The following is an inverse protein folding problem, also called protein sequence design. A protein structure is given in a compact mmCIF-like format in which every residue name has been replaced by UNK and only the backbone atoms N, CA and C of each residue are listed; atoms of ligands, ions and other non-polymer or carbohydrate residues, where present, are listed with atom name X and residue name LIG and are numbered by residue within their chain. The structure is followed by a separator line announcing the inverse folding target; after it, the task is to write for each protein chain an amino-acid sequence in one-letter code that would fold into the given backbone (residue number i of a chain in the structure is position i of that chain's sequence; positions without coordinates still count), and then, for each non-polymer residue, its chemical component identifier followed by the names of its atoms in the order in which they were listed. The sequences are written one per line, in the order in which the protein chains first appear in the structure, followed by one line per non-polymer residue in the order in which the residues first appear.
data_IF_570335611852
#
_entry.id   IF_570335611852
#
_cell.length_a   1.000
_cell.length_b   1.000
_cell.length_c   1.000
_cell.angle_alpha   90.00
_cell.angle_beta   90.00
_cell.angle_gamma   90.00
#
_symmetry.space_group_name_H-M   'P 1'
#
loop_
_entity.id
_entity.type
_entity.pdbx_description
1 polymer ?
#
# COMPACT_ATOMS: atom_id res chain seq x y z
N UNK A 1 -11.16 3.52 0.60
CA UNK A 1 -11.72 5.13 1.16
C UNK A 1 -12.79 5.50 0.39
N UNK A 2 -13.89 6.49 1.19
CA UNK A 2 -15.00 6.77 0.23
C UNK A 2 -15.50 8.08 0.59
N UNK A 3 -15.38 8.93 -0.58
CA UNK A 3 -15.82 10.39 -0.25
C UNK A 3 -17.16 10.69 -1.09
N UNK A 4 -17.55 11.60 0.08
CA UNK A 4 -19.74 11.58 -0.78
C UNK A 4 -19.23 13.44 -1.36
N UNK A 5 -20.10 13.51 -2.61
CA UNK A 5 -19.81 14.52 -3.75
C UNK A 5 -20.35 15.65 -2.74
N UNK A 6 -21.87 15.91 -2.15
CA UNK A 6 -21.97 16.70 -1.46
C UNK A 6 -21.17 17.92 0.03
N UNK A 7 -20.41 16.91 0.45
CA UNK A 7 -19.91 17.15 1.78
C UNK A 7 -18.46 17.66 1.51
N UNK A 8 -18.38 18.78 0.33
CA UNK A 8 -17.33 19.95 -0.34
C UNK A 8 -16.05 20.21 1.20
N UNK A 9 -16.13 19.32 2.28
CA UNK A 9 -15.33 19.67 3.27
C UNK A 9 -14.70 18.61 4.04
N UNK A 10 -15.10 17.30 3.18
CA UNK A 10 -14.73 16.10 4.09
C UNK A 10 -13.27 15.89 3.64
N UNK A 11 -12.59 16.24 4.37
CA UNK A 11 -10.85 15.57 4.35
C UNK A 11 -10.89 14.73 4.83
N UNK A 12 -10.08 13.25 4.37
CA UNK A 12 -9.99 12.35 4.68
C UNK A 12 -8.36 11.92 5.22
N UNK A 13 -7.84 11.38 5.61
CA UNK A 13 -6.49 11.57 6.59
C UNK A 13 -5.64 10.05 6.09
N UNK A 14 -4.56 10.10 5.68
CA UNK A 14 -3.43 8.82 5.35
C UNK A 14 -3.00 8.77 6.31
N UNK A 15 -2.31 7.97 7.24
CA UNK A 15 -1.55 8.23 8.04
C UNK A 15 -0.41 6.95 7.32
N UNK A 16 0.95 7.70 7.22
CA UNK A 16 2.27 7.12 7.14
C UNK A 16 2.98 6.96 7.93
N UNK A 17 3.30 5.93 8.56
CA UNK A 17 4.02 5.75 9.94
C UNK A 17 5.51 4.58 9.12
N UNK A 18 6.81 5.81 9.55
CA UNK A 18 8.09 5.22 9.64
C UNK A 18 8.46 4.19 10.61
N UNK A 19 8.35 3.16 10.67
CA UNK A 19 9.20 2.44 11.69
C UNK A 19 10.35 2.38 11.96
N UNK A 20 11.22 2.48 11.29
CA UNK A 20 12.21 1.97 10.89
C UNK A 20 12.90 3.22 11.73
N UNK A 21 14.47 3.10 12.63
CA UNK A 21 14.98 3.73 14.13
C UNK A 21 16.30 4.46 13.04
N UNK A 22 16.51 3.42 11.88
CA UNK A 22 17.86 3.89 11.38
C UNK A 22 17.92 4.82 10.07
N UNK A 23 16.81 4.68 9.25
CA UNK A 23 16.83 4.95 7.97
C UNK A 23 15.43 6.34 8.13
N UNK A 24 15.62 7.38 7.36
CA UNK A 24 14.88 8.33 6.58
C UNK A 24 14.34 7.75 5.35
N UNK A 25 13.04 7.76 4.98
CA UNK A 25 12.36 7.83 3.83
C UNK A 25 11.33 8.79 3.24
N UNK A 26 11.20 8.63 1.84
CA UNK A 26 10.78 9.86 1.34
C UNK A 26 9.02 9.35 0.84
N UNK A 27 8.17 10.00 1.20
CA UNK A 27 6.64 9.40 0.85
C UNK A 27 6.50 10.51 -0.44
N UNK A 28 6.05 9.55 -1.51
CA UNK A 28 5.46 9.94 -2.52
C UNK A 28 4.00 9.42 -2.33
N UNK A 29 2.97 10.48 -2.91
CA UNK A 29 1.41 9.90 -3.28
C UNK A 29 0.93 10.32 -4.61
N UNK A 30 0.56 9.70 -5.81
CA UNK A 30 0.17 9.79 -6.66
C UNK A 30 -1.17 9.21 -6.78
N UNK A 31 -2.26 9.81 -7.60
CA UNK A 31 -3.90 9.50 -7.52
C UNK A 31 -3.83 9.49 -9.34
N UNK A 32 -4.60 8.72 -9.76
CA UNK A 32 -5.07 8.19 -11.36
C UNK A 32 -6.33 9.39 -11.59
N UNK A 33 -6.52 10.13 -10.17
CA UNK A 33 -7.23 11.36 -11.03
C UNK A 33 -6.76 12.55 -9.81
N UNK A 34 -5.64 13.16 -10.05
CA UNK A 34 -4.98 14.67 -9.77
C UNK A 34 -5.97 15.47 -9.60
N UNK A 35 -6.67 15.92 -10.66
CA UNK A 35 -7.72 16.97 -10.90
C UNK A 35 -8.67 17.14 -9.99
N UNK A 36 -9.18 15.55 -9.61
CA UNK A 36 -10.34 15.91 -8.42
C UNK A 36 -10.22 15.92 -7.19
N UNK A 37 -8.76 15.85 -6.77
CA UNK A 37 -8.53 15.34 -5.39
C UNK A 37 -6.98 16.65 -4.96
N UNK A 38 -7.29 17.12 -4.28
CA UNK A 38 -6.23 17.52 -3.85
C UNK A 38 -5.32 16.87 -2.06
N UNK A 39 -4.41 16.37 -2.25
CA UNK A 39 -3.20 15.69 -1.14
C UNK A 39 -2.34 16.50 -0.94
N UNK A 40 -2.13 16.48 0.55
CA UNK A 40 -1.32 17.47 1.08
C UNK A 40 -0.90 16.92 2.65
N UNK A 41 0.30 16.53 2.70
CA UNK A 41 1.31 16.82 1.33
C UNK A 41 1.16 15.39 0.25
N UNK A 42 1.77 15.83 -1.07
CA UNK A 42 2.16 15.11 -2.05
C UNK A 42 3.26 14.38 -1.87
N UNK A 43 3.89 15.15 -1.22
CA UNK A 43 5.71 14.60 -1.27
C UNK A 43 5.89 14.61 -0.29
N UNK A 44 6.58 13.96 0.77
CA UNK A 44 7.21 14.50 2.18
C UNK A 44 8.65 13.32 2.79
N UNK A 45 8.66 14.48 2.94
CA UNK A 45 9.96 13.16 4.47
C UNK A 45 9.67 12.54 5.26
N UNK A 46 10.06 11.10 5.20
CA UNK A 46 9.48 10.29 6.86
C UNK A 46 10.78 9.90 7.94
N UNK A 47 11.05 11.17 8.81
CA UNK A 47 12.10 10.67 9.53
C UNK A 47 11.89 9.21 10.25
N UNK A 48 12.87 8.62 10.64
CA UNK A 48 12.85 7.45 11.44
C UNK A 48 11.93 7.69 12.94
N UNK A 49 11.29 7.05 13.29
CA UNK A 49 10.26 6.06 14.34
C UNK A 49 9.19 7.37 14.34
N UNK A 50 8.82 8.24 12.85
CA UNK A 50 7.65 9.20 12.80
C UNK A 50 6.59 8.66 12.02
N UNK A 51 5.70 9.65 12.07
CA UNK A 51 4.89 9.52 11.23
C UNK A 51 3.89 10.99 10.60
N UNK A 52 3.86 11.20 8.76
CA UNK A 52 3.16 12.10 8.65
C UNK A 52 1.81 11.71 7.98
N UNK A 53 0.67 13.00 8.46
CA UNK A 53 -0.67 12.98 7.76
C UNK A 53 -0.92 13.49 6.70
N UNK A 54 -1.43 12.78 6.21
CA UNK A 54 -1.69 13.14 4.45
C UNK A 54 -3.36 13.58 4.36
N UNK A 55 -3.39 14.61 4.37
CA UNK A 55 -5.07 15.26 4.08
C UNK A 55 -5.60 14.79 2.71
N UNK A 56 -6.52 14.22 2.36
CA UNK A 56 -7.09 13.97 1.14
C UNK A 56 -8.38 14.75 0.81
N UNK A 57 -8.40 15.80 0.30
CA UNK A 57 -9.95 16.27 -0.02
C UNK A 57 -9.92 16.29 -1.47
N UNK A 58 -11.63 16.30 -1.84
CA UNK A 58 -12.01 16.79 -3.13
C UNK A 58 -12.22 17.83 -3.45
N UNK A 59 -11.40 18.48 -4.50
CA UNK A 59 -11.56 19.67 -5.32
C UNK A 59 -12.88 20.19 -5.38
N UNK A 60 -13.09 21.43 -5.03
CA UNK A 60 -14.41 22.10 -5.55
C UNK A 60 -14.36 22.03 -6.83
N UNK A 61 -15.37 21.36 -7.79
CA UNK A 61 -15.75 21.48 -9.27
C UNK A 61 -16.51 22.27 -9.16
N UNK A 62 -16.36 22.96 -10.40
CA UNK A 62 -17.34 23.75 -11.07
C UNK A 62 -18.39 22.90 -11.26
N UNK A 63 -19.76 23.67 -10.92
CA UNK A 63 -20.71 23.43 -10.60
C UNK A 63 -21.46 22.23 -12.01
N UNK A 64 -21.07 22.33 -13.15
CA UNK A 64 -21.57 21.84 -14.53
C UNK A 64 -20.80 20.81 -14.57
N UNK A 65 -19.71 20.25 -14.10
CA UNK A 65 -19.32 18.68 -14.16
C UNK A 65 -20.20 17.58 -13.73
N UNK A 66 -20.71 16.87 -14.26
CA UNK A 66 -21.80 15.83 -13.87
C UNK A 66 -21.19 15.19 -12.39
N UNK A 67 -21.74 14.84 -12.00
CA UNK A 67 -21.50 14.26 -10.21
C UNK A 67 -21.83 12.67 -10.27
N UNK A 68 -20.87 11.74 -11.09
CA UNK A 68 -21.27 10.41 -11.53
C UNK A 68 -20.44 10.09 -10.65
N UNK A 69 -20.33 8.81 -9.80
CA UNK A 69 -19.92 8.38 -8.66
C UNK A 69 -18.49 7.44 -9.58
N UNK A 70 -17.35 7.61 -9.21
CA UNK A 70 -16.33 7.24 -9.94
C UNK A 70 -15.31 6.21 -9.29
N UNK A 71 -14.49 5.71 -9.49
CA UNK A 71 -13.62 5.28 -8.87
C UNK A 71 -12.20 5.83 -8.84
N UNK A 72 -11.47 6.14 -8.01
CA UNK A 72 -9.60 6.64 -8.54
C UNK A 72 -8.96 5.37 -7.43
N UNK A 73 -7.26 5.66 -8.10
CA UNK A 73 -6.82 4.60 -7.29
C UNK A 73 -5.74 6.01 -6.60
N UNK A 74 -5.02 5.66 -5.19
CA UNK A 74 -4.06 6.25 -5.13
C UNK A 74 -2.31 5.67 -4.75
N UNK A 75 -1.75 5.48 -5.57
CA UNK A 75 -0.03 5.23 -5.28
C UNK A 75 0.23 6.03 -4.02
N UNK A 76 0.73 5.24 -2.61
CA UNK A 76 1.80 5.52 -1.97
C UNK A 76 2.66 4.52 -1.84
N UNK A 77 3.98 5.33 -2.69
CA UNK A 77 5.39 4.97 -2.59
C UNK A 77 6.06 5.57 -1.33
N UNK A 78 6.63 4.51 -0.61
CA UNK A 78 7.69 4.77 -0.26
C UNK A 78 9.21 4.37 -0.17
N UNK A 79 10.22 5.40 -0.46
CA UNK A 79 11.50 4.97 -1.02
C UNK A 79 12.42 5.45 0.46
N UNK A 80 13.26 4.78 0.19
CA UNK A 80 14.62 4.86 1.64
C UNK A 80 15.46 6.36 1.02
N UNK A 81 15.61 7.02 1.86
CA UNK A 81 16.78 7.70 1.87
C UNK A 81 18.27 7.51 2.33
N UNK A 82 19.14 6.89 1.33
CA UNK A 82 20.46 6.71 1.67
C UNK A 82 21.04 8.12 2.87
N UNK A 83 21.75 7.54 3.78
CA UNK A 83 22.68 8.57 4.66
C UNK A 83 23.62 8.96 3.76
N UNK A 84 23.72 10.06 2.73
CA UNK A 84 24.94 10.63 2.70
C UNK A 84 26.30 10.88 3.46
N UNK A 85 26.97 9.33 3.72
CA UNK A 85 28.23 9.91 4.89
C UNK A 85 28.15 8.81 5.69
N UNK A 86 29.11 7.63 5.75
CA UNK A 86 29.33 6.04 6.98
C UNK A 86 29.04 6.80 7.95
N UNK A 87 29.02 7.91 8.68
CA UNK A 87 28.73 8.46 9.84
C UNK A 87 27.85 7.79 10.75
N UNK A 88 27.72 6.51 11.03
CA UNK A 88 26.71 5.33 11.37
C UNK A 88 26.72 6.49 12.90
N UNK A 89 25.46 6.71 13.13
CA UNK A 89 25.05 7.09 14.83
C UNK A 89 25.08 8.55 15.30
N UNK A 90 26.23 9.58 14.38
CA UNK A 90 25.25 10.83 15.14
C UNK A 90 24.36 11.80 14.67
N UNK A 91 22.94 11.49 15.48
CA UNK A 91 21.68 11.56 15.81
C UNK A 91 21.34 12.51 14.27
N UNK A 92 20.20 11.92 13.34
CA UNK A 92 19.64 12.87 12.80
C UNK A 92 18.77 13.93 13.59
N UNK A 93 19.22 14.85 14.41
CA UNK A 93 19.04 15.73 15.28
C UNK A 93 17.90 16.66 14.48
N UNK A 94 16.99 16.29 13.46
CA UNK A 94 15.94 17.20 13.45
C UNK A 94 15.63 17.50 15.13
N UNK A 95 15.78 19.13 15.30
CA UNK A 95 15.67 19.21 16.36
C UNK A 95 14.61 18.86 17.04
N UNK A 96 14.30 18.81 18.52
CA UNK A 96 13.09 19.35 18.84
C UNK A 96 13.21 20.14 18.80
N UNK A 97 12.91 21.21 18.12
CA UNK A 97 12.84 23.05 17.71
C UNK A 97 11.63 23.00 18.13
N UNK A 98 10.75 23.53 19.29
CA UNK A 98 9.85 24.28 19.82
C UNK A 98 9.25 24.94 18.71
N UNK A 99 8.58 25.08 17.83
CA UNK A 99 7.57 25.66 17.56
C UNK A 99 7.46 27.19 16.59
N UNK A 100 9.00 27.39 16.21
CA UNK A 100 9.22 28.51 15.50
C UNK A 100 10.26 28.28 14.34
N UNK A 101 9.45 27.69 13.19
CA UNK A 101 9.86 28.22 11.80
C UNK A 101 10.87 27.49 10.97
N UNK A 102 11.57 26.70 11.91
CA UNK A 102 12.75 26.18 11.12
C UNK A 102 12.61 25.00 9.74
N UNK A 103 13.02 25.85 8.73
CA UNK A 103 12.70 25.36 7.28
C UNK A 103 12.81 23.96 7.30
N UNK A 104 11.81 22.80 7.32
CA UNK A 104 11.87 21.41 6.53
C UNK A 104 12.94 21.73 4.79
N UNK A 105 12.80 20.88 4.50
CA UNK A 105 13.35 20.26 3.24
C UNK A 105 12.66 21.28 2.35
N UNK A 106 13.06 22.13 1.52
CA UNK A 106 12.34 22.65 -0.11
C UNK A 106 11.56 21.77 -0.61
N UNK A 107 10.07 21.81 -1.01
CA UNK A 107 9.88 21.36 -2.22
C UNK A 107 10.62 20.51 -3.26
N UNK A 108 11.31 21.76 -3.73
CA UNK A 108 12.70 21.44 -4.58
C UNK A 108 13.82 20.24 -4.33
N UNK A 109 13.98 20.70 -3.05
CA UNK A 109 15.21 19.66 -2.46
C UNK A 109 14.67 18.31 -2.41
N UNK A 110 13.65 17.81 -1.84
CA UNK A 110 12.01 16.75 -1.68
C UNK A 110 12.01 16.03 -3.36
N UNK A 111 11.83 17.06 -4.41
CA UNK A 111 12.03 16.55 -5.72
C UNK A 111 13.34 15.87 -6.29
N UNK A 112 14.24 16.26 -5.63
CA UNK A 112 15.10 16.12 -5.97
C UNK A 112 15.78 15.07 -5.37
N UNK A 113 15.74 14.66 -4.25
CA UNK A 113 15.84 13.43 -3.42
C UNK A 113 15.11 12.45 -4.07
N UNK A 114 13.77 12.70 -4.17
CA UNK A 114 13.02 11.56 -4.88
C UNK A 114 13.27 11.12 -6.21
N UNK A 115 13.77 12.27 -7.26
CA UNK A 115 14.61 11.32 -8.32
C UNK A 115 15.70 10.56 -8.10
N UNK A 116 16.74 10.96 -7.39
CA UNK A 116 18.06 10.29 -6.81
C UNK A 116 17.28 8.77 -6.28
N UNK A 117 16.15 9.04 -5.22
CA UNK A 117 15.74 7.60 -5.13
C UNK A 117 14.99 6.73 -5.96
N UNK A 118 14.79 7.36 -6.94
CA UNK A 118 13.90 6.54 -8.10
C UNK A 118 15.25 6.21 -9.31
N UNK A 119 16.21 6.48 -9.31
CA UNK A 119 17.06 5.77 -10.57
C UNK A 119 17.99 4.85 -9.25
N UNK A 120 18.29 4.79 -8.29
CA UNK A 120 18.39 3.19 -7.71
C UNK A 120 17.15 2.33 -7.52
N UNK A 121 16.39 2.53 -8.43
CA UNK A 121 15.15 1.47 -8.60
C UNK A 121 14.65 0.39 -7.71
N UNK A 122 15.62 -0.33 -7.49
CA UNK A 122 15.33 -1.39 -6.65
C UNK A 122 15.40 -1.83 -5.34
N UNK A 123 16.78 -1.08 -4.75
CA UNK A 123 17.18 -0.89 -4.15
C UNK A 123 16.74 0.35 -2.55
N UNK A 124 15.39 0.96 -2.94
CA UNK A 124 15.43 2.00 -2.52
C UNK A 124 14.19 1.88 -2.29
N UNK A 125 13.66 0.69 -2.86
CA UNK A 125 11.70 0.88 -2.17
C UNK A 125 11.67 0.34 -1.34
N UNK A 126 11.02 0.99 -0.37
CA UNK A 126 10.81 0.28 0.93
C UNK A 126 8.57 -0.42 0.51
N UNK A 127 7.89 0.24 0.09
CA UNK A 127 6.56 0.26 0.33
C UNK A 127 6.04 0.93 -1.00
N UNK A 128 5.04 0.23 -1.01
CA UNK A 128 4.31 0.50 -2.74
C UNK A 128 2.76 -0.44 -2.19
N UNK A 129 1.71 0.88 -2.25
CA UNK A 129 0.56 0.06 -2.04
C UNK A 129 -1.02 0.84 -2.87
N UNK A 130 -1.42 0.30 -3.27
CA UNK A 130 -2.57 1.14 -4.03
C UNK A 130 -3.89 1.07 -3.35
N UNK A 131 -4.40 2.45 -2.83
CA UNK A 131 -5.48 2.79 -1.98
C UNK A 131 -6.82 2.93 -2.94
N UNK A 132 -7.81 2.19 -3.00
CA UNK A 132 -9.11 2.12 -3.82
C UNK A 132 -9.83 3.20 -3.31
N UNK A 133 -10.60 4.03 -4.10
CA UNK A 133 -10.97 5.40 -3.22
C UNK A 133 -12.47 5.45 -4.17
N UNK A 134 -13.43 5.26 -3.60
CA UNK A 134 -14.63 5.39 -4.14
C UNK A 134 -15.58 7.18 -3.94
N UNK A 135 -15.78 7.54 -5.05
CA UNK A 135 -16.52 8.93 -4.96
C UNK A 135 -18.13 8.49 -5.43
N UNK A 136 -19.08 8.54 -3.95
CA UNK A 136 -20.46 8.33 -3.98
C UNK A 136 -21.17 9.35 -4.17
N UNK A 137 -22.55 10.01 -4.92
CA UNK A 137 -23.06 10.36 -4.26
C UNK A 137 -23.92 10.82 -3.30
N UNK A 138 -24.21 11.81 -2.30
CA UNK A 138 -24.29 11.75 -1.74
C UNK A 138 -25.57 11.17 -0.52
N UNK A 139 -26.79 11.43 -1.81
CA UNK A 139 -28.03 10.72 -1.58
C UNK A 139 -27.52 9.06 -1.40
N UNK A 140 -26.73 8.37 -2.11
CA UNK A 140 -26.11 7.19 -1.94
C UNK A 140 -25.91 7.09 -0.03
N UNK A 141 -25.15 7.96 0.33
CA UNK A 141 -25.00 7.56 1.42
C UNK A 141 -25.36 7.27 3.12
N UNK A 142 -26.69 7.64 2.57
CA UNK A 142 -27.81 7.31 3.87
C UNK A 142 -28.07 6.05 4.26
N UNK A 143 -28.11 4.94 3.38
CA UNK A 143 -28.18 3.47 3.64
C UNK A 143 -27.19 3.18 4.06
N UNK A 144 -25.92 3.82 3.89
CA UNK A 144 -24.39 2.68 4.43
C UNK A 144 -24.02 2.98 5.11
N UNK A 145 -24.03 3.76 6.17
CA UNK A 145 -23.99 4.51 7.57
C UNK A 145 -23.89 4.04 8.68
N UNK A 146 -25.13 3.24 8.72
CA UNK A 146 -25.13 2.27 9.65
C UNK A 146 -24.40 1.21 9.84
N UNK A 147 -23.24 1.20 8.81
CA UNK A 147 -22.51 -0.47 8.41
C UNK A 147 -20.56 0.59 9.04
N UNK A 148 -20.33 1.72 9.27
CA UNK A 148 -18.84 1.96 8.74
C UNK A 148 -18.36 3.08 10.38
N UNK A 149 -18.71 2.68 11.38
CA UNK A 149 -18.20 3.73 12.02
C UNK A 149 -16.72 4.08 11.86
N UNK A 150 -15.59 5.06 11.74
CA UNK A 150 -14.52 5.21 11.64
C UNK A 150 -13.61 4.10 11.53
N UNK A 151 -13.18 3.68 9.82
CA UNK A 151 -12.24 2.83 9.46
C UNK A 151 -11.21 3.71 9.68
N UNK A 152 -9.95 4.05 10.82
CA UNK A 152 -9.09 4.49 11.27
C UNK A 152 -7.79 3.07 10.39
N UNK A 153 -7.64 3.56 9.45
CA UNK A 153 -6.56 1.65 8.46
C UNK A 153 -5.48 1.98 9.32
N UNK A 154 -4.91 1.77 10.51
CA UNK A 154 -3.51 1.25 10.98
C UNK A 154 -3.07 0.33 10.74
N UNK A 155 -2.21 0.09 9.79
CA UNK A 155 -1.43 -0.74 9.26
C UNK A 155 -0.18 -1.32 10.26
N UNK A 156 -0.47 -1.94 10.65
CA UNK A 156 0.76 -2.37 12.17
C UNK A 156 1.26 -3.68 11.84
N UNK A 157 2.75 -3.95 11.86
CA UNK A 157 3.26 -4.91 11.52
C UNK A 157 3.91 -5.03 13.14
N UNK A 158 2.83 -5.90 13.48
CA UNK A 158 3.25 -6.35 14.93
C UNK A 158 3.95 -7.55 14.82
N UNK A 159 5.23 -7.75 15.53
CA UNK A 159 5.68 -8.74 16.01
C UNK A 159 5.82 -8.98 17.31
N UNK A 160 5.32 -10.07 17.99
CA UNK A 160 4.76 -10.77 19.04
C UNK A 160 4.91 -9.94 20.61
N UNK A 161 4.20 -10.09 21.53
CA UNK A 161 4.04 -10.98 22.45
C UNK A 161 2.59 -10.49 23.56
N UNK A 162 2.12 -11.67 24.24
CA UNK A 162 1.05 -11.71 24.94
C UNK A 162 0.35 -11.10 26.13
N UNK A 163 -1.03 -11.08 26.13
CA UNK A 163 -1.55 -11.47 27.19
C UNK A 163 -3.20 -11.38 26.98
N UNK A 164 -3.83 -12.71 27.29
CA UNK A 164 -5.27 -13.08 27.70
C UNK A 164 -6.35 -11.60 27.59
N UNK A 165 -7.66 -11.56 27.24
CA UNK A 165 -9.01 -12.62 27.28
C UNK A 165 -9.97 -12.91 26.53
N UNK A 166 -11.10 -13.67 26.35
CA UNK A 166 -12.18 -13.48 25.96
C UNK A 166 -12.09 -14.56 24.54
N UNK A 167 -12.52 -15.67 24.75
CA UNK A 167 -12.97 -16.88 23.69
C UNK A 167 -13.94 -16.38 22.89
N UNK A 168 -13.58 -15.82 21.91
CA UNK A 168 -14.36 -16.08 20.38
C UNK A 168 -13.51 -16.88 19.81
N UNK A 169 -14.13 -17.98 18.73
CA UNK A 169 -13.31 -18.59 17.82
C UNK A 169 -12.54 -18.25 16.90
N UNK A 170 -11.29 -18.23 17.85
CA UNK A 170 -9.78 -17.85 16.82
C UNK A 170 -10.06 -18.83 15.51
N UNK A 171 -10.43 -18.09 14.51
CA UNK A 171 -10.14 -18.78 13.08
C UNK A 171 -7.99 -19.20 12.99
N UNK A 172 -7.77 -20.28 13.17
CA UNK A 172 -6.08 -20.22 13.24
C UNK A 172 -5.52 -19.04 12.54
N UNK A 173 -4.98 -18.52 12.44
CA UNK A 173 -4.20 -17.40 11.90
C UNK A 173 -3.41 -18.32 11.19
N UNK A 174 -3.20 -17.88 9.59
CA UNK A 174 -2.02 -19.11 9.02
C UNK A 174 -0.76 -18.35 9.43
N UNK A 175 0.32 -19.16 9.51
CA UNK A 175 1.87 -18.94 9.32
C UNK A 175 2.00 -18.20 7.92
N UNK A 176 2.79 -17.25 8.28
CA UNK A 176 3.64 -16.71 6.76
C UNK A 176 4.16 -18.06 5.71
N UNK A 177 4.44 -18.91 6.52
CA UNK A 177 5.17 -20.00 5.49
C UNK A 177 4.18 -20.83 4.58
N UNK A 178 2.48 -21.03 5.29
CA UNK A 178 1.10 -21.46 5.10
C UNK A 178 0.73 -20.10 3.90
N UNK A 179 0.85 -19.09 4.14
CA UNK A 179 0.38 -18.51 3.19
C UNK A 179 0.98 -18.56 1.68
N UNK A 180 2.77 -18.06 2.07
CA UNK A 180 3.66 -18.75 1.02
C UNK A 180 2.93 -19.37 -0.08
N UNK A 181 2.70 -20.87 0.62
CA UNK A 181 2.68 -22.49 0.07
C UNK A 181 0.74 -22.28 -0.57
N UNK A 182 -0.18 -21.36 0.27
CA UNK A 182 -1.32 -21.40 -0.17
C UNK A 182 -1.36 -20.31 -1.71
N UNK A 183 -0.54 -19.40 -1.97
CA UNK A 183 -0.26 -18.33 -2.70
C UNK A 183 0.07 -19.27 -4.35
N UNK A 184 0.94 -20.06 -3.79
CA UNK A 184 2.39 -21.19 -5.01
C UNK A 184 1.24 -21.58 -5.42
N UNK A 185 0.18 -22.83 -4.26
CA UNK A 185 -0.76 -23.75 -4.93
C UNK A 185 -1.75 -23.30 -5.83
N UNK A 186 -2.04 -22.15 -5.46
CA UNK A 186 -3.44 -20.91 -5.77
C UNK A 186 -2.57 -20.79 -7.56
N UNK A 187 -1.30 -20.21 -7.51
CA UNK A 187 -0.45 -19.73 -9.27
C UNK A 187 -0.54 -20.79 -9.62
N UNK A 188 -0.05 -22.23 -9.10
CA UNK A 188 0.08 -23.31 -10.00
C UNK A 188 -1.31 -23.79 -10.66
N UNK A 189 -2.37 -23.49 -9.59
CA UNK A 189 -3.61 -23.79 -10.02
C UNK A 189 -4.47 -23.21 -11.51
N UNK A 190 -3.75 -22.00 -11.29
CA UNK A 190 -4.35 -20.88 -12.09
C UNK A 190 -3.40 -21.08 -13.58
N UNK A 191 -2.55 -22.11 -13.48
CA UNK A 191 -1.86 -22.22 -14.84
C UNK A 191 -2.47 -23.64 -15.93
N UNK A 192 -2.40 -23.30 -17.03
CA UNK A 192 -2.51 -23.80 -18.18
C UNK A 192 -1.67 -24.84 -18.77
N UNK A 193 0.00 -24.36 -18.23
CA UNK A 193 0.48 -25.02 -18.37
C UNK A 193 0.98 -26.60 -17.77
N UNK A 194 1.62 -27.57 -18.54
CA UNK A 194 1.07 -29.17 -18.23
C UNK A 194 2.22 -29.31 -17.19
N UNK A 195 3.60 -28.58 -16.59
CA UNK A 195 4.32 -28.65 -16.01
C UNK A 195 3.70 -27.89 -14.43
N UNK A 196 2.88 -27.36 -14.43
CA UNK A 196 1.86 -26.74 -13.56
C UNK A 196 0.74 -27.01 -12.77
N UNK A 197 0.45 -28.77 -13.48
CA UNK A 197 -0.68 -29.16 -13.20
C UNK A 197 -0.62 -29.40 -11.23
N UNK A 198 -1.20 -29.55 -10.88
CA UNK A 198 -1.42 -29.85 -9.42
C UNK A 198 -1.10 -31.13 -9.44
N UNK A 199 -0.36 -31.97 -8.37
CA UNK A 199 -0.51 -33.15 -7.93
C UNK A 199 -1.98 -33.49 -7.13
N UNK A 200 -2.07 -34.68 -6.97
CA UNK A 200 -3.83 -35.07 -6.25
C UNK A 200 -3.76 -34.95 -5.07
N UNK A 201 -2.31 -34.68 -4.14
CA UNK A 201 -2.09 -34.42 -2.98
C UNK A 201 -2.44 -32.96 -2.87
N UNK A 202 -1.59 -32.58 -3.25
CA UNK A 202 -1.32 -30.84 -3.64
C UNK A 202 -2.96 -29.76 -3.95
N UNK A 203 -3.89 -30.90 -4.44
CA UNK A 203 -5.19 -30.38 -4.78
C UNK A 203 -6.43 -30.74 -3.63
N UNK A 204 -5.81 -31.84 -2.80
CA UNK A 204 -6.20 -32.08 -2.13
C UNK A 204 -6.15 -31.06 -0.80
N UNK A 205 -4.90 -30.85 -0.65
CA UNK A 205 -4.46 -29.96 0.46
C UNK A 205 -4.58 -28.14 0.19
N UNK A 206 -4.96 -28.07 -1.18
CA UNK A 206 -5.88 -27.10 -1.56
C UNK A 206 -6.83 -26.33 -1.28
N UNK A 207 -7.76 -27.70 -1.46
CA UNK A 207 -9.10 -27.87 -0.87
C UNK A 207 -9.36 -27.91 0.48
N UNK A 208 -8.24 -28.64 1.01
CA UNK A 208 -8.90 -28.56 2.73
C UNK A 208 -8.39 -26.83 3.27
N UNK A 209 -7.70 -26.35 2.99
CA UNK A 209 -7.12 -24.80 2.80
C UNK A 209 -8.18 -23.62 2.85
N UNK A 210 -8.90 -24.39 1.63
CA UNK A 210 -10.24 -23.44 1.08
C UNK A 210 -10.99 -23.46 2.43
N UNK A 211 -11.36 -24.72 2.65
CA UNK A 211 -12.70 -25.03 3.37
C UNK A 211 -12.56 -24.55 5.08
N UNK A 212 -10.99 -24.20 5.01
CA UNK A 212 -10.66 -23.54 6.39
C UNK A 212 -10.29 -22.12 6.62
N UNK A 213 -11.06 -21.54 5.63
CA UNK A 213 -10.66 -20.20 5.56
C UNK A 213 -12.11 -19.31 5.16
N UNK A 214 -11.74 -18.13 5.42
CA UNK A 214 -13.19 -17.06 4.98
C UNK A 214 -13.43 -17.08 4.10
N UNK A 215 -14.43 -17.17 3.06
CA UNK A 215 -14.34 -17.08 1.36
C UNK A 215 -14.15 -15.44 0.80
N UNK A 216 -14.13 -14.35 1.84
CA UNK A 216 -13.34 -13.24 1.47
C UNK A 216 -12.19 -13.07 1.06
N UNK A 217 -11.14 -14.11 1.98
CA UNK A 217 -9.88 -14.04 2.21
C UNK A 217 -9.73 -15.40 1.06
N UNK A 218 -10.02 -16.15 0.68
CA UNK A 218 -10.05 -16.73 -0.66
C UNK A 218 -9.81 -15.97 -1.77
N UNK A 219 -10.59 -15.14 -1.44
CA UNK A 219 -11.06 -14.68 -2.82
C UNK A 219 -9.71 -13.53 -3.08
N UNK A 220 -9.28 -12.80 -2.00
CA UNK A 220 -7.73 -11.78 -2.09
C UNK A 220 -6.85 -12.73 -2.51
N UNK A 221 -6.68 -13.65 -1.76
CA UNK A 221 -5.72 -14.84 -2.51
C UNK A 221 -5.43 -15.46 -3.78
N UNK A 222 -6.73 -15.76 -4.27
CA UNK A 222 -7.00 -16.08 -5.51
C UNK A 222 -6.06 -14.80 -6.28
N UNK A 223 -6.64 -13.48 -6.34
CA UNK A 223 -6.40 -12.04 -7.01
C UNK A 223 -4.86 -12.33 -6.66
N UNK A 224 -3.99 -12.28 -5.95
CA UNK A 224 -3.24 -12.16 -5.20
C UNK A 224 -1.97 -13.17 -5.84
N UNK A 225 -2.61 -14.07 -5.92
CA UNK A 225 -1.43 -14.96 -6.88
C UNK A 225 -1.91 -14.96 -8.22
N UNK A 226 -2.74 -14.21 -9.09
CA UNK A 226 -3.27 -14.10 -10.18
C UNK A 226 -2.42 -12.40 -10.36
N UNK A 227 -2.21 -12.09 -9.69
CA UNK A 227 -1.22 -10.99 -10.22
C UNK A 227 0.64 -11.23 -9.96
N UNK A 228 0.43 -12.04 -9.35
CA UNK A 228 2.01 -12.67 -9.02
C UNK A 228 2.34 -13.52 -10.07
N UNK A 229 1.50 -14.45 -10.87
CA UNK A 229 1.85 -15.06 -12.29
C UNK A 229 2.23 -13.57 -13.33
N UNK A 230 1.56 -12.76 -12.96
CA UNK A 230 1.42 -11.68 -14.16
C UNK A 230 2.86 -11.34 -14.05
N UNK A 231 3.43 -10.75 -13.17
CA UNK A 231 5.09 -10.46 -12.62
C UNK A 231 5.55 -11.52 -13.26
N UNK A 232 5.58 -12.35 -12.72
CA UNK A 232 6.29 -13.58 -13.07
C UNK A 232 6.52 -13.34 -14.81
N UNK A 233 5.55 -13.45 -15.55
CA UNK A 233 5.46 -13.73 -16.87
C UNK A 233 6.45 -12.38 -17.53
N UNK A 234 5.91 -11.60 -16.85
CA UNK A 234 6.74 -9.94 -17.00
C UNK A 234 8.12 -10.35 -16.89
N UNK A 235 8.45 -10.83 -15.94
CA UNK A 235 10.01 -11.02 -15.60
C UNK A 235 10.81 -11.73 -16.30
N UNK A 236 10.10 -13.44 -16.75
CA UNK A 236 11.06 -13.88 -17.65
C UNK A 236 10.84 -13.73 -18.91
N UNK A 237 9.61 -12.82 -19.22
CA UNK A 237 9.30 -12.29 -21.33
C UNK A 237 11.31 -10.91 -21.18
N UNK A 238 11.28 -10.41 -19.68
CA UNK A 238 12.57 -9.46 -19.59
C UNK A 238 14.07 -10.40 -19.72
N UNK A 239 13.71 -11.51 -18.88
CA UNK A 239 14.82 -12.01 -18.98
C UNK A 239 15.43 -12.41 -20.54
N UNK A 240 13.94 -13.29 -21.25
CA UNK A 240 14.56 -14.02 -22.44
C UNK A 240 14.84 -12.57 -24.07
N UNK A 241 14.26 -11.48 -23.60
CA UNK A 241 14.53 -10.42 -24.30
C UNK A 241 16.49 -10.34 -23.94
N UNK A 242 16.35 -9.88 -22.69
CA UNK A 242 17.71 -9.62 -22.29
C UNK A 242 18.80 -10.45 -23.11
N UNK A 243 19.13 -11.81 -23.00
CA UNK A 243 19.59 -13.24 -23.64
C UNK A 243 19.53 -12.74 -25.00
N UNK A 244 18.93 -12.18 -25.87
CA UNK A 244 18.32 -12.14 -27.21
C UNK A 244 19.59 -11.10 -27.87
N UNK A 245 20.00 -9.55 -26.72
CA UNK A 245 20.63 -8.76 -26.78
C UNK A 245 21.85 -8.69 -27.14
N UNK A 246 22.49 -10.24 -26.54
CA UNK A 246 23.64 -10.77 -26.24
C UNK A 246 24.40 -11.48 -27.22
N UNK A 247 23.64 -11.95 -27.88
CA UNK A 247 24.03 -12.84 -29.55
C UNK A 247 23.76 -11.80 -30.30
#
# INVERSE_FOLDING_TARGET
MTFALDAHRIAQQIAVCNCSRACAALLKIQCTRASTFRVQPALALLPPASRVLVNVQLSPQPRKQERTPSECKFLVVVRELKSEGGVSGAAFELGRADHDGVGGPSERELKTRWKDAERRADRSLLFSEVLDVRVVAAQAVKTEHIRSKASTTTVSRSTGSSSSTAAAAFKPAFSTQQHARIVVLLMKNQSAAPANTLARDEAALLRRLRDACAPEQWDAWQVFARRMRVLLREQSRRAAAQEHCML
#
